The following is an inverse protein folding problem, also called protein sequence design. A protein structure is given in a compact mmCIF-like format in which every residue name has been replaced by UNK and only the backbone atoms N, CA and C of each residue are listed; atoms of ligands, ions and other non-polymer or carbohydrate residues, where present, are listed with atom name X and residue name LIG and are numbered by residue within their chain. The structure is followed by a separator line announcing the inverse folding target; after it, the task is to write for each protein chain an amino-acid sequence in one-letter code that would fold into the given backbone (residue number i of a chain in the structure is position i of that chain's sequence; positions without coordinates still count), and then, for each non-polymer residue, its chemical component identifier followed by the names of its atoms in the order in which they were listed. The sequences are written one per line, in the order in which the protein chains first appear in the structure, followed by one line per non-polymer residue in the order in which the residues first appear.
data_IF_478909378462
#
_entry.id   IF_478909378462
#
_cell.length_a   1.000
_cell.length_b   1.000
_cell.length_c   1.000
_cell.angle_alpha   90.00
_cell.angle_beta   90.00
_cell.angle_gamma   90.00
#
_symmetry.space_group_name_H-M   'P 1'
#
loop_
_entity.id
_entity.type
_entity.pdbx_description
1 polymer ?
#
# COMPACT_ATOMS: atom_id res chain seq x y z
N UNK A 1 16.71 17.49 -15.29
CA UNK A 1 15.96 16.29 -15.58
C UNK A 1 14.85 16.95 -14.69
N UNK A 2 13.46 16.67 -15.39
CA UNK A 2 12.71 16.33 -14.74
C UNK A 2 12.26 14.98 -13.85
N UNK A 3 12.59 14.63 -12.62
CA UNK A 3 11.81 13.89 -11.99
C UNK A 3 10.88 13.80 -12.66
N UNK A 4 10.30 12.70 -13.28
CA UNK A 4 9.18 12.20 -13.23
C UNK A 4 8.67 11.31 -12.04
N UNK A 5 7.41 11.63 -11.39
CA UNK A 5 7.28 11.59 -10.15
C UNK A 5 5.85 10.29 -10.66
N UNK A 6 6.30 9.24 -10.91
CA UNK A 6 5.52 7.99 -10.63
C UNK A 6 4.44 7.88 -9.39
N UNK A 7 2.82 8.11 -9.44
CA UNK A 7 2.11 8.01 -8.58
C UNK A 7 2.98 6.97 -8.07
N UNK A 8 2.66 6.73 -6.79
CA UNK A 8 2.59 4.85 -6.10
C UNK A 8 1.65 4.67 -5.82
N UNK A 9 0.58 5.22 -5.66
CA UNK A 9 -0.86 4.53 -5.51
C UNK A 9 -1.67 5.35 -6.98
N UNK A 10 -1.99 4.33 -7.72
CA UNK A 10 -3.12 4.54 -8.47
C UNK A 10 -4.53 4.53 -8.15
N UNK A 11 -5.40 5.58 -7.31
CA UNK A 11 -6.35 5.38 -7.07
C UNK A 11 -7.53 5.04 -8.14
N UNK A 12 -7.54 5.34 -9.55
CA UNK A 12 -8.25 5.24 -10.62
C UNK A 12 -8.29 4.08 -10.94
N UNK A 13 -7.73 3.47 -10.62
CA UNK A 13 -7.54 1.79 -11.31
C UNK A 13 -9.05 1.01 -10.27
N UNK A 14 -9.67 0.15 -11.34
CA UNK A 14 -10.40 -0.48 -10.54
C UNK A 14 -9.72 -1.53 -9.59
N UNK A 15 -10.44 -1.40 -7.69
CA UNK A 15 -10.00 -2.09 -6.67
C UNK A 15 -10.03 -3.51 -6.97
N UNK A 16 -8.47 -4.28 -6.97
CA UNK A 16 -8.90 -5.70 -6.81
C UNK A 16 -7.66 -6.13 -5.88
N UNK A 17 -8.00 -6.79 -4.63
CA UNK A 17 -7.01 -7.79 -4.01
C UNK A 17 -6.17 -8.56 -4.93
N UNK A 18 -4.45 -8.62 -4.69
CA UNK A 18 -3.60 -9.70 -5.38
C UNK A 18 -3.31 -10.25 -3.87
N UNK A 19 -3.34 -11.78 -3.88
CA UNK A 19 -2.17 -12.40 -2.89
C UNK A 19 -1.05 -12.78 -3.65
N UNK A 20 -0.26 -13.15 -2.96
CA UNK A 20 1.21 -13.30 -3.54
C UNK A 20 1.60 -14.35 -2.38
N UNK A 21 2.34 -15.18 -2.75
CA UNK A 21 2.94 -15.87 -1.89
C UNK A 21 4.72 -16.07 -2.16
N UNK A 22 5.45 -16.35 -0.74
CA UNK A 22 6.93 -16.64 -1.18
C UNK A 22 7.26 -17.71 -0.37
N UNK A 23 8.25 -18.55 -1.25
CA UNK A 23 8.95 -19.70 -0.40
C UNK A 23 10.09 -19.41 0.03
N UNK A 24 10.09 -18.98 1.55
CA UNK A 24 11.45 -18.56 2.02
C UNK A 24 12.83 -19.45 2.41
N UNK A 25 12.70 -20.72 1.65
CA UNK A 25 13.28 -21.89 0.97
C UNK A 25 14.49 -21.26 0.51
N UNK A 26 13.93 -20.25 -1.09
CA UNK A 26 14.52 -20.03 -1.94
C UNK A 26 16.05 -18.99 -1.40
N UNK A 27 17.42 -18.65 -2.14
CA UNK A 27 18.10 -17.60 -2.02
C UNK A 27 17.91 -16.49 -2.45
N UNK A 28 17.15 -15.16 -1.90
CA UNK A 28 16.94 -13.93 -2.83
C UNK A 28 18.69 -13.23 -2.37
N UNK A 29 18.65 -12.26 -3.50
CA UNK A 29 19.21 -11.05 -3.76
C UNK A 29 19.55 -10.44 -2.43
N UNK A 30 21.00 -10.40 -2.40
CA UNK A 30 21.35 -9.37 -0.72
C UNK A 30 21.07 -7.46 -1.52
N UNK A 31 20.19 -6.99 -0.89
CA UNK A 31 19.95 -5.84 -1.40
C UNK A 31 20.30 -4.77 0.33
N UNK A 32 20.92 -4.11 0.50
CA UNK A 32 21.46 -3.29 1.71
C UNK A 32 20.69 -1.88 1.57
N UNK A 33 20.69 -1.01 2.54
CA UNK A 33 20.27 -0.14 2.64
C UNK A 33 21.19 0.84 2.40
N UNK A 34 20.97 2.08 1.28
CA UNK A 34 21.84 3.33 1.06
C UNK A 34 22.46 3.70 2.30
N UNK A 35 23.63 4.30 2.34
CA UNK A 35 24.60 5.04 2.94
C UNK A 35 23.39 6.48 3.63
N UNK A 36 23.48 6.44 4.79
CA UNK A 36 22.70 7.18 5.78
C UNK A 36 21.26 6.84 6.12
N UNK A 37 21.55 5.60 6.10
CA UNK A 37 19.77 4.68 6.39
C UNK A 37 20.25 3.79 7.42
N UNK A 38 19.49 3.29 8.36
CA UNK A 38 19.78 2.08 9.27
C UNK A 38 18.15 1.26 9.51
N UNK A 39 18.30 0.35 10.23
CA UNK A 39 17.08 -0.48 10.45
C UNK A 39 16.65 -0.28 11.88
N UNK A 40 15.84 0.29 12.69
CA UNK A 40 15.50 -0.29 13.92
C UNK A 40 13.97 -0.79 14.02
N UNK A 41 14.27 -1.71 15.30
CA UNK A 41 12.54 -2.61 15.17
C UNK A 41 11.62 -1.42 16.18
N UNK A 42 10.27 -1.72 15.98
CA UNK A 42 9.48 -1.24 16.94
C UNK A 42 10.09 -0.81 18.81
N UNK A 43 9.63 0.34 19.03
CA UNK A 43 9.54 0.49 20.91
C UNK A 43 8.13 0.64 21.35
N UNK A 44 7.99 0.68 22.18
CA UNK A 44 6.78 1.53 23.14
C UNK A 44 6.46 2.69 22.41
N UNK A 45 5.18 3.42 22.17
CA UNK A 45 5.48 4.87 21.62
C UNK A 45 5.67 5.05 20.81
N UNK A 46 6.33 4.36 19.54
CA UNK A 46 6.19 4.20 17.90
C UNK A 46 5.01 4.12 17.18
N UNK A 47 4.07 4.29 17.50
CA UNK A 47 2.62 4.00 16.90
C UNK A 47 2.73 5.34 16.18
N UNK A 48 2.85 7.03 16.28
CA UNK A 48 2.59 7.67 15.99
C UNK A 48 4.05 7.75 14.66
N UNK A 49 5.10 7.55 14.71
CA UNK A 49 5.65 7.23 13.71
C UNK A 49 5.56 6.19 12.43
N UNK A 50 4.27 5.18 13.06
CA UNK A 50 4.03 4.50 11.90
C UNK A 50 2.63 5.10 11.30
N UNK A 51 1.84 5.73 12.44
CA UNK A 51 0.96 6.72 11.49
C UNK A 51 1.26 7.34 10.52
N UNK A 52 2.56 8.02 10.88
CA UNK A 52 2.74 9.36 9.72
C UNK A 52 3.31 8.86 8.72
N UNK A 53 3.79 7.83 9.02
CA UNK A 53 4.26 6.97 7.61
C UNK A 53 3.65 6.64 6.54
N UNK A 54 2.43 5.57 6.76
CA UNK A 54 0.80 5.72 6.27
C UNK A 54 0.37 6.65 5.76
N UNK A 55 0.22 7.82 6.74
CA UNK A 55 -0.40 8.65 6.24
C UNK A 55 0.50 9.74 5.15
N UNK A 56 1.97 9.70 5.23
CA UNK A 56 2.95 10.14 4.35
C UNK A 56 3.03 9.55 3.03
N UNK A 57 2.55 8.28 2.80
CA UNK A 57 2.91 7.14 1.94
C UNK A 57 1.57 7.49 0.98
N UNK A 58 0.56 7.98 1.71
CA UNK A 58 -0.96 8.03 1.29
C UNK A 58 -1.84 6.70 1.59
N UNK A 59 -1.34 5.90 2.15
CA UNK A 59 -2.43 4.81 2.53
C UNK A 59 -3.52 5.36 3.29
N UNK A 60 -2.91 6.41 4.14
CA UNK A 60 -4.11 7.11 5.21
C UNK A 60 -4.61 8.19 4.88
N UNK A 61 -5.34 8.40 4.70
CA UNK A 61 -5.94 10.22 4.54
C UNK A 61 -6.09 10.63 5.82
N UNK A 62 -6.02 10.13 6.78
CA UNK A 62 -5.88 10.72 8.33
C UNK A 62 -5.51 10.28 9.66
N UNK A 63 -4.60 10.16 10.47
CA UNK A 63 -4.09 10.10 11.55
C UNK A 63 -4.95 9.21 12.37
N UNK A 64 -6.52 9.68 12.34
CA UNK A 64 -7.22 8.94 13.34
C UNK A 64 -7.71 7.96 12.85
N UNK A 65 -7.75 7.83 11.16
CA UNK A 65 -7.83 6.51 10.51
C UNK A 65 -6.49 5.60 11.20
N UNK A 66 -5.47 5.49 11.22
CA UNK A 66 -4.02 5.24 10.82
C UNK A 66 -4.27 4.52 12.26
N UNK A 67 -4.84 5.15 13.50
CA UNK A 67 -4.48 5.09 15.07
C UNK A 67 -5.95 3.71 15.10
N UNK A 68 -7.37 3.69 14.59
CA UNK A 68 -7.96 2.64 14.68
C UNK A 68 -7.53 1.22 14.16
N UNK A 69 -6.60 1.48 12.92
CA UNK A 69 -6.02 0.24 11.98
C UNK A 69 -4.87 -0.26 12.95
N UNK A 70 -3.98 0.55 13.65
CA UNK A 70 -3.01 0.25 14.30
C UNK A 70 -3.67 -1.16 15.02
N UNK A 71 -4.25 -0.92 16.04
CA UNK A 71 -5.06 -1.31 17.36
C UNK A 71 -5.56 -2.68 16.86
N UNK A 72 -6.64 -2.29 15.45
CA UNK A 72 -7.57 -2.94 15.32
C UNK A 72 -6.33 -4.69 14.62
N UNK A 73 -5.17 -4.14 14.09
CA UNK A 73 -4.20 -4.95 13.46
C UNK A 73 -3.27 -5.81 14.77
N UNK A 74 -2.87 -4.74 15.24
CA UNK A 74 -2.04 -5.09 16.58
C UNK A 74 -1.75 -5.72 18.04
N UNK A 75 -3.04 -4.94 18.16
CA UNK A 75 -3.13 -5.27 20.30
C UNK A 75 -3.55 -6.96 20.59
N UNK A 76 -3.86 -7.68 19.54
CA UNK A 76 -3.11 -9.30 19.98
C UNK A 76 -2.18 -9.20 19.92
N UNK A 77 -1.00 -8.97 19.96
CA UNK A 77 0.33 -9.25 19.76
C UNK A 77 1.34 -7.73 20.07
N UNK A 78 0.57 -6.96 20.45
CA UNK A 78 2.07 -5.76 20.51
C UNK A 78 3.10 -5.78 21.39
N UNK A 79 2.80 -6.71 21.93
CA UNK A 79 4.15 -7.04 23.05
C UNK A 79 5.59 -7.66 21.96
N UNK A 80 4.92 -8.37 20.96
CA UNK A 80 5.66 -8.77 20.08
C UNK A 80 6.57 -7.67 18.80
N UNK A 81 5.84 -7.19 18.75
CA UNK A 81 5.93 -5.91 17.71
C UNK A 81 7.62 -5.54 17.62
N UNK A 82 7.99 -5.42 18.81
CA UNK A 82 9.26 -5.17 18.95
C UNK A 82 10.62 -6.32 18.39
N UNK A 83 9.85 -7.07 17.76
CA UNK A 83 10.39 -8.94 16.93
C UNK A 83 10.13 -8.48 15.96
N UNK A 84 9.03 -8.15 15.38
CA UNK A 84 8.23 -8.82 14.25
C UNK A 84 7.87 -7.40 12.91
N UNK A 85 8.29 -5.88 13.90
CA UNK A 85 7.82 -4.97 13.12
C UNK A 85 9.12 -3.89 13.14
N UNK A 86 9.58 -3.25 11.88
CA UNK A 86 10.90 -2.35 11.75
C UNK A 86 10.57 -0.95 11.45
N UNK A 87 11.29 -0.21 11.49
CA UNK A 87 11.97 0.80 10.79
C UNK A 87 12.90 0.92 9.75
N UNK A 88 12.81 2.01 8.37
CA UNK A 88 14.36 2.47 8.18
C UNK A 88 14.06 3.77 8.69
N UNK A 89 15.12 4.14 9.42
CA UNK A 89 15.75 5.07 9.75
C UNK A 89 16.41 6.22 9.21
N UNK A 90 16.63 7.78 8.92
CA UNK A 90 17.63 7.86 8.24
C UNK A 90 18.76 8.59 9.41
N UNK A 91 19.58 9.13 8.38
CA UNK A 91 20.97 9.72 9.55
C UNK A 91 20.31 10.90 10.65
N UNK A 92 19.21 11.22 11.03
CA UNK A 92 18.95 12.43 11.63
C UNK A 92 17.74 11.60 12.54
N UNK A 93 17.78 10.74 12.67
CA UNK A 93 17.36 9.91 13.75
C UNK A 93 15.18 9.71 13.29
N UNK A 94 14.74 10.41 12.00
CA UNK A 94 13.58 9.96 11.57
C UNK A 94 13.07 8.75 10.99
N UNK A 95 12.14 8.44 11.52
CA UNK A 95 11.55 7.01 10.66
C UNK A 95 11.04 7.12 9.28
N UNK A 96 11.48 6.49 8.41
CA UNK A 96 10.85 7.02 6.94
C UNK A 96 9.72 5.91 6.10
N UNK A 97 10.06 4.49 6.81
CA UNK A 97 9.78 3.42 6.27
C UNK A 97 9.70 2.28 7.17
N UNK A 98 8.49 1.88 7.06
CA UNK A 98 7.98 0.28 8.25
C UNK A 98 7.57 -0.79 7.37
N UNK A 99 7.66 -2.10 7.74
CA UNK A 99 7.24 -3.18 7.26
C UNK A 99 6.69 -4.34 9.07
N UNK A 100 5.71 -5.10 8.62
CA UNK A 100 5.50 -5.85 9.69
C UNK A 100 5.34 -7.20 9.12
N UNK A 101 5.65 -8.32 10.12
CA UNK A 101 5.38 -9.84 10.02
C UNK A 101 4.14 -9.70 11.24
N UNK A 102 3.06 -9.91 10.82
CA UNK A 102 2.05 -10.06 11.35
C UNK A 102 2.03 -11.67 11.53
N UNK A 103 1.44 -12.06 13.13
CA UNK A 103 1.17 -13.09 13.45
C UNK A 103 -0.32 -13.59 13.28
N UNK A 104 -1.35 -14.22 12.24
CA UNK A 104 -1.93 -14.60 12.10
C UNK A 104 -2.85 -15.11 13.54
N UNK A 105 -3.56 -15.03 14.05
CA UNK A 105 -4.65 -15.75 15.02
C UNK A 105 -5.24 -17.26 14.27
N UNK A 106 -5.47 -17.07 13.28
CA UNK A 106 -6.00 -17.99 12.39
C UNK A 106 -5.19 -18.28 10.93
N UNK A 107 -4.91 -19.38 10.39
CA UNK A 107 -4.03 -19.93 9.41
C UNK A 107 -4.68 -19.38 8.36
N UNK A 108 -3.88 -18.74 7.86
CA UNK A 108 -4.74 -18.49 6.00
C UNK A 108 -4.50 -18.55 5.33
N UNK A 109 -5.10 -19.49 4.46
CA UNK A 109 -4.71 -20.84 3.34
C UNK A 109 -3.76 -21.69 3.53
N UNK A 110 -3.30 -21.97 4.88
CA UNK A 110 -1.95 -22.67 5.42
C UNK A 110 -1.19 -21.87 5.84
N UNK A 111 -0.89 -20.43 5.62
CA UNK A 111 0.08 -19.87 6.07
C UNK A 111 -0.31 -19.19 7.18
N UNK A 112 0.62 -19.05 8.41
CA UNK A 112 0.56 -19.01 9.87
C UNK A 112 1.32 -16.91 9.95
N UNK A 113 1.97 -16.42 9.05
CA UNK A 113 2.61 -14.98 9.13
C UNK A 113 1.92 -14.19 7.78
N UNK A 114 1.71 -13.38 7.44
CA UNK A 114 1.54 -12.43 6.57
C UNK A 114 2.99 -11.19 6.71
N UNK A 115 3.20 -10.94 5.23
CA UNK A 115 4.30 -9.28 5.17
C UNK A 115 2.71 -7.56 5.56
N UNK A 116 2.80 -7.38 6.15
CA UNK A 116 1.53 -6.44 6.55
C UNK A 116 2.52 -5.01 6.65
N UNK A 117 1.49 -3.96 6.25
CA UNK A 117 1.86 -2.47 6.64
C UNK A 117 3.30 -2.24 6.10
N UNK A 118 3.53 -2.87 4.83
CA UNK A 118 4.65 -2.05 3.75
C UNK A 118 4.63 -0.82 3.07
N UNK A 119 5.31 0.05 4.32
CA UNK A 119 5.63 1.80 3.61
C UNK A 119 6.59 2.29 3.76
N UNK A 120 6.79 3.47 2.70
CA UNK A 120 7.74 4.29 2.86
C UNK A 120 7.24 5.93 2.21
N UNK A 121 7.54 6.88 3.07
CA UNK A 121 7.36 8.24 3.14
C UNK A 121 7.11 8.53 1.90
N UNK A 122 6.46 9.32 1.09
CA UNK A 122 6.84 9.85 0.04
C UNK A 122 7.71 11.01 -0.43
N UNK A 123 8.29 11.70 0.79
CA UNK A 123 9.57 12.11 0.18
C UNK A 123 11.01 11.42 0.63
N UNK A 124 10.65 10.35 0.67
CA UNK A 124 11.83 8.74 0.65
C UNK A 124 11.51 7.75 -0.21
N UNK A 125 10.71 8.23 -0.87
CA UNK A 125 10.11 6.92 -2.35
C UNK A 125 11.86 7.20 -4.00
N UNK A 126 11.94 6.38 -4.21
CA UNK A 126 13.02 6.62 -5.02
C UNK A 126 14.12 6.67 -4.59
N UNK A 127 14.51 6.69 -3.59
CA UNK A 127 15.79 6.94 -2.24
C UNK A 127 16.13 4.93 -2.56
N UNK A 128 15.60 3.97 -3.36
CA UNK A 128 15.95 2.83 -2.89
C UNK A 128 15.63 1.98 -2.06
N UNK A 129 15.00 2.33 -1.42
CA UNK A 129 14.76 1.68 0.24
C UNK A 129 13.90 0.12 0.04
N UNK A 130 13.09 -0.15 -1.15
CA UNK A 130 12.13 -0.88 -0.79
C UNK A 130 12.46 -2.07 -1.03
N UNK A 131 13.63 -1.90 -2.13
CA UNK A 131 13.94 -3.55 -2.42
C UNK A 131 15.26 -4.21 -1.19
N UNK A 132 15.91 -3.26 -0.28
CA UNK A 132 16.35 -3.50 0.77
C UNK A 132 15.16 -3.70 2.47
N UNK A 133 14.46 -3.63 2.27
CA UNK A 133 13.31 -3.63 2.91
C UNK A 133 12.43 -4.60 2.43
N UNK A 134 12.18 -4.93 1.72
CA UNK A 134 11.53 -6.54 1.20
C UNK A 134 12.54 -7.26 1.48
N UNK A 135 13.58 -8.00 1.29
CA UNK A 135 14.57 -8.44 1.85
C UNK A 135 14.70 -8.39 3.16
N UNK A 136 15.04 -7.40 3.97
CA UNK A 136 14.79 -7.34 5.75
C UNK A 136 13.49 -8.45 5.47
N UNK A 137 11.79 -7.96 5.84
CA UNK A 137 11.35 -8.51 5.97
C UNK A 137 11.22 -10.01 5.47
N UNK A 138 11.67 -10.56 4.66
CA UNK A 138 11.69 -11.74 4.36
C UNK A 138 12.96 -13.10 5.12
N UNK A 139 13.66 -11.93 5.74
CA UNK A 139 14.91 -12.60 6.35
C UNK A 139 14.49 -12.15 7.60
N UNK A 140 13.64 -11.62 8.35
CA UNK A 140 13.07 -11.35 9.25
C UNK A 140 11.94 -12.68 9.61
N UNK A 141 11.60 -12.68 9.05
CA UNK A 141 10.00 -13.84 8.55
C UNK A 141 10.63 -15.15 9.12
N UNK A 142 12.00 -15.70 8.50
CA UNK A 142 12.71 -16.57 8.29
C UNK A 142 13.15 -16.75 10.11
N UNK A 143 13.81 -15.61 9.88
CA UNK A 143 14.93 -15.76 11.57
C UNK A 143 13.24 -16.11 12.82
N UNK A 144 11.61 -15.32 12.63
CA UNK A 144 10.94 -15.73 13.38
C UNK A 144 10.66 -17.14 13.38
N UNK A 145 10.89 -18.31 12.36
CA UNK A 145 10.74 -19.49 11.96
C UNK A 145 9.74 -20.09 10.92
N UNK A 146 8.77 -18.31 10.05
CA UNK A 146 8.54 -18.67 9.08
C UNK A 146 8.77 -18.93 7.89
N UNK A 147 8.58 -20.30 7.02
CA UNK A 147 9.00 -20.08 5.79
C UNK A 147 8.16 -19.97 4.61
N UNK A 148 6.91 -19.48 4.67
CA UNK A 148 6.23 -19.45 3.77
C UNK A 148 5.59 -18.05 4.23
N UNK A 149 5.48 -17.39 3.20
CA UNK A 149 4.89 -15.68 3.73
C UNK A 149 3.76 -15.77 2.48
N UNK A 150 2.79 -15.01 3.13
CA UNK A 150 1.42 -14.81 2.21
C UNK A 150 1.62 -13.14 2.15
N UNK A 151 1.63 -12.63 1.39
CA UNK A 151 1.34 -10.74 1.20
C UNK A 151 0.00 -10.56 0.68
N UNK A 152 -0.22 -9.48 0.69
CA UNK A 152 -2.20 -8.69 0.34
C UNK A 152 -1.30 -7.79 -0.59
N UNK A 153 -1.80 -7.95 -1.19
CA UNK A 153 -1.41 -6.33 -2.04
C UNK A 153 -2.38 -6.00 -2.67
N UNK A 154 -2.70 -5.32 -3.71
CA UNK A 154 -3.82 -4.14 -4.36
C UNK A 154 -3.16 -3.55 -5.59
N UNK A 155 -4.52 -3.71 -6.87
CA UNK A 155 -3.88 -2.70 -8.11
C UNK A 155 -3.75 -1.37 -7.91
N UNK A 156 -4.35 -1.03 -6.66
CA UNK A 156 -3.73 1.06 -6.88
C UNK A 156 -2.28 0.59 -6.42
N UNK A 157 -1.69 -0.17 -5.69
CA UNK A 157 -0.40 -0.54 -5.15
C UNK A 157 0.22 -0.99 -6.13
N UNK A 158 -0.02 -1.69 -7.71
CA UNK A 158 0.57 -2.26 -8.81
C UNK A 158 2.57 -2.21 -8.90
N UNK A 159 2.77 -0.82 -8.60
CA UNK A 159 4.42 -0.72 -8.80
C UNK A 159 4.95 -1.49 -7.31
N UNK A 160 4.29 -1.79 -6.23
CA UNK A 160 4.75 -2.57 -5.52
C UNK A 160 4.30 -3.98 -5.68
N UNK A 161 3.40 -4.00 -6.34
CA UNK A 161 3.06 -5.98 -6.78
C UNK A 161 4.27 -6.16 -7.99
N UNK A 162 4.17 -5.47 -8.84
CA UNK A 162 5.34 -5.44 -9.55
C UNK A 162 6.64 -6.30 -9.25
N UNK A 163 7.06 -4.92 -7.67
CA UNK A 163 8.29 -5.20 -7.24
C UNK A 163 8.64 -6.61 -6.29
N UNK A 164 7.18 -6.85 -5.98
CA UNK A 164 7.30 -8.14 -5.22
C UNK A 164 7.42 -9.25 -6.62
N UNK A 165 6.92 -9.81 -7.61
CA UNK A 165 6.87 -10.21 -8.80
C UNK A 165 8.35 -10.60 -8.91
N UNK A 166 9.41 -8.86 -9.01
CA UNK A 166 10.77 -9.16 -9.40
C UNK A 166 11.45 -9.82 -8.27
N UNK A 167 11.31 -9.60 -7.04
CA UNK A 167 12.04 -9.98 -6.08
C UNK A 167 11.70 -11.66 -5.48
N UNK A 168 10.36 -12.40 -6.19
CA UNK A 168 10.70 -13.73 -6.17
C UNK A 168 8.84 -13.92 -5.80
N UNK A 169 8.59 -13.05 -5.22
CA UNK A 169 6.69 -13.72 -5.07
C UNK A 169 6.08 -14.53 -5.90
N UNK A 170 5.28 -14.76 -5.78
CA UNK A 170 4.46 -15.43 -6.82
C UNK A 170 3.15 -15.14 -6.71
N UNK A 171 2.16 -15.04 -7.53
CA UNK A 171 0.73 -15.07 -8.14
C UNK A 171 -0.36 -16.11 -7.18
N UNK A 172 -0.61 -16.02 -6.55
CA UNK A 172 -1.27 -17.03 -5.78
C UNK A 172 -2.82 -16.83 -5.84
N UNK A 173 -3.45 -17.76 -5.47
CA UNK A 173 -5.31 -17.93 -5.74
C UNK A 173 -5.60 -16.88 -7.06
N UNK A 174 -5.50 -16.81 -8.00
CA UNK A 174 -5.53 -16.28 -9.09
C UNK A 174 -6.78 -16.47 -9.18
N UNK A 175 -7.25 -17.48 -9.51
CA UNK A 175 -9.02 -17.23 -10.08
C UNK A 175 -9.95 -16.45 -8.82
N UNK A 176 -9.73 -16.27 -7.55
CA UNK A 176 -10.41 -15.42 -6.82
C UNK A 176 -10.64 -14.15 -7.29
N UNK A 177 -9.95 -13.48 -7.79
CA UNK A 177 -9.64 -12.04 -8.33
C UNK A 177 -8.96 -12.32 -9.85
N UNK A 178 -9.11 -12.43 -11.04
CA UNK A 178 -8.75 -13.25 -12.01
C UNK A 178 -8.67 -11.74 -12.78
N UNK A 179 -9.51 -10.92 -12.64
CA UNK A 179 -9.78 -9.16 -13.05
C UNK A 179 -7.99 -8.48 -12.81
N UNK A 180 -8.23 -8.27 -11.17
CA UNK A 180 -6.80 -7.76 -10.77
C UNK A 180 -5.40 -8.29 -11.27
N UNK A 181 -5.39 -9.61 -11.81
CA UNK A 181 -3.95 -10.05 -11.96
C UNK A 181 -4.01 -9.70 -13.79
N UNK A 182 -5.24 -9.83 -14.43
CA UNK A 182 -5.50 -9.15 -15.87
C UNK A 182 -5.31 -7.29 -16.15
N UNK A 183 -5.32 -7.06 -14.88
CA UNK A 183 -5.37 -5.44 -15.09
C UNK A 183 -3.57 -5.71 -14.54
N UNK A 184 -3.07 -6.17 -13.57
CA UNK A 184 -1.25 -6.36 -13.17
C UNK A 184 -0.66 -6.67 -14.41
N UNK A 185 -0.82 -7.77 -15.19
CA UNK A 185 -0.53 -8.17 -16.68
C UNK A 185 -0.47 -6.62 -17.39
N UNK A 186 -1.70 -6.17 -17.52
CA UNK A 186 -1.49 -4.93 -18.68
C UNK A 186 -0.80 -3.86 -18.08
N UNK A 187 -0.64 -3.55 -16.79
CA UNK A 187 0.57 -2.49 -16.58
C UNK A 187 2.01 -2.96 -16.38
N UNK A 188 2.28 -3.89 -16.35
CA UNK A 188 3.42 -4.68 -16.14
C UNK A 188 4.26 -5.17 -16.66
N UNK A 189 3.39 -6.40 -17.28
CA UNK A 189 3.86 -7.09 -18.64
C UNK A 189 4.44 -8.38 -18.03
N UNK A 190 4.46 -8.35 -16.69
CA UNK A 190 5.86 -9.58 -15.89
C UNK A 190 5.65 -10.49 -16.26
N UNK A 191 6.70 -11.18 -16.66
CA UNK A 191 7.15 -12.60 -16.99
C UNK A 191 5.92 -13.73 -16.25
N UNK A 192 5.85 -13.57 -15.24
CA UNK A 192 5.71 -14.66 -14.10
C UNK A 192 3.85 -14.94 -14.22
N UNK A 193 3.26 -13.41 -15.20
CA UNK A 193 1.92 -13.04 -15.79
C UNK A 193 2.16 -13.84 -16.72
N UNK A 194 2.53 -14.31 -17.73
CA UNK A 194 2.78 -14.86 -19.21
C UNK A 194 1.23 -15.68 -19.46
N UNK A 195 0.50 -16.41 -18.39
CA UNK A 195 -0.30 -17.35 -18.66
C UNK A 195 -1.64 -16.34 -18.46
N UNK A 196 -1.31 -15.05 -17.59
CA UNK A 196 -2.68 -14.38 -18.01
C UNK A 196 -2.93 -13.21 -18.92
N UNK A 197 -3.84 -13.07 -19.18
CA UNK A 197 -4.65 -12.47 -20.28
C UNK A 197 -4.41 -10.84 -20.23
N UNK A 198 -3.72 -10.26 -20.95
CA UNK A 198 -3.61 -8.72 -21.06
C UNK A 198 -5.37 -8.06 -21.29
N UNK A 199 -5.83 -7.18 -20.20
CA UNK A 199 -7.07 -6.40 -20.77
C UNK A 199 -6.80 -5.04 -21.29
N UNK A 200 -7.54 -4.64 -22.26
CA UNK A 200 -7.88 -3.12 -22.96
C UNK A 200 -7.44 -2.00 -21.70
N UNK A 201 -6.62 -1.10 -22.06
CA UNK A 201 -6.53 -0.02 -20.92
C UNK A 201 -7.73 0.51 -20.08
N UNK A 202 -9.10 0.91 -21.53
CA UNK A 202 -9.52 1.40 -20.40
C UNK A 202 -10.51 0.41 -19.39
N UNK A 203 -10.64 -0.71 -19.89
CA UNK A 203 -11.12 -1.70 -18.86
C UNK A 203 -10.45 -1.61 -17.57
N UNK A 204 -9.54 -0.98 -17.06
CA UNK A 204 -8.47 -0.82 -15.98
C UNK A 204 -9.15 0.06 -14.88
N UNK A 205 -9.45 0.82 -15.60
CA UNK A 205 -10.38 1.72 -14.39
C UNK A 205 -11.89 1.99 -14.30
N UNK A 206 -11.84 2.22 -12.83
CA UNK A 206 -13.25 2.29 -12.11
C UNK A 206 -14.33 3.92 -13.23
N UNK A 207 -14.95 3.57 -14.07
CA UNK A 207 -15.95 4.09 -14.73
C UNK A 207 -15.98 5.79 -14.11
N UNK A 208 -16.18 5.79 -12.70
CA UNK A 208 -16.83 6.77 -12.00
C UNK A 208 -15.58 7.94 -11.38
N UNK A 209 -14.39 6.75 -11.38
CA UNK A 209 -13.06 7.70 -10.72
C UNK A 209 -12.62 8.64 -11.59
N UNK A 210 -12.68 8.35 -12.86
CA UNK A 210 -12.13 9.28 -13.88
C UNK A 210 -12.96 10.85 -14.01
N UNK A 211 -14.35 10.77 -13.79
CA UNK A 211 -15.28 12.35 -13.62
C UNK A 211 -14.60 12.29 -12.47
N UNK A 212 -14.80 11.75 -10.88
CA UNK A 212 -14.04 12.23 -9.83
C UNK A 212 -13.41 13.17 -10.09
N UNK A 213 -12.17 12.61 -10.54
CA UNK A 213 -10.98 12.85 -10.33
C UNK A 213 -10.95 14.46 -11.47
N UNK A 214 -11.53 14.43 -12.35
CA UNK A 214 -11.65 15.77 -13.53
C UNK A 214 -12.71 16.52 -13.03
N UNK A 215 -13.33 16.40 -11.77
CA UNK A 215 -14.07 17.56 -11.14
C UNK A 215 -13.12 18.13 -9.61
N UNK A 216 -12.37 16.96 -8.94
CA UNK A 216 -11.26 17.72 -8.09
C UNK A 216 -10.53 18.81 -9.24
N UNK A 217 -9.46 18.11 -10.22
CA UNK A 217 -8.75 18.85 -10.88
C UNK A 217 -9.54 20.33 -11.13
N UNK A 218 -11.01 20.33 -11.16
CA UNK A 218 -11.52 21.79 -11.21
C UNK A 218 -11.36 22.58 -10.30
N UNK A 219 -11.32 22.12 -9.06
CA UNK A 219 -11.49 22.25 -7.84
C UNK A 219 -10.48 23.03 -7.39
N UNK A 220 -9.38 22.26 -7.53
CA UNK A 220 -8.63 22.14 -6.58
C UNK A 220 -6.90 22.47 -7.22
N UNK A 221 -7.05 22.27 -8.80
CA UNK A 221 -5.78 22.23 -9.78
C UNK A 221 -5.36 20.65 -9.87
N UNK A 222 -5.04 20.53 -10.79
CA UNK A 222 -4.16 19.49 -11.75
C UNK A 222 -2.92 18.81 -10.28
N UNK A 223 -2.94 17.86 -9.81
CA UNK A 223 -1.55 17.38 -9.15
C UNK A 223 -1.13 18.01 -7.68
N UNK A 224 -1.89 19.33 -7.44
CA UNK A 224 -2.09 19.92 -6.22
C UNK A 224 -2.83 19.03 -5.12
N UNK A 225 -3.27 18.41 -5.16
CA UNK A 225 -3.92 17.27 -3.78
C UNK A 225 -3.77 16.11 -3.81
N UNK A 226 -4.05 15.44 -2.87
CA UNK A 226 -4.27 13.73 -3.17
C UNK A 226 -5.72 13.90 -2.48
N UNK A 227 -6.05 12.53 -3.15
CA UNK A 227 -7.79 11.67 -2.89
C UNK A 227 -7.96 10.30 -2.38
N UNK A 228 -8.36 9.58 -2.01
CA UNK A 228 -9.01 8.25 -2.36
C UNK A 228 -10.48 7.97 -2.06
N UNK A 229 -10.91 7.03 -2.66
CA UNK A 229 -12.32 7.16 -3.47
C UNK A 229 -12.32 5.73 -3.31
N UNK A 230 -14.06 5.54 -1.96
CA UNK A 230 -14.26 4.02 -1.55
C UNK A 230 -15.74 4.11 -2.19
N UNK A 231 -15.94 3.03 -3.02
CA UNK A 231 -17.25 2.44 -3.33
C UNK A 231 -17.71 1.52 -2.14
N UNK A 232 -19.15 2.12 -1.60
CA UNK A 232 -19.82 1.37 -0.53
C UNK A 232 -21.25 1.35 -0.83
N UNK A 233 -21.97 0.13 -1.58
CA UNK A 233 -23.11 0.36 -1.07
C UNK A 233 -24.19 1.20 -2.19
N UNK A 234 -23.21 1.15 -3.96
CA UNK A 234 -23.64 2.28 -4.75
C UNK A 234 -23.31 3.79 -4.45
N UNK A 235 -22.78 3.96 -3.74
CA UNK A 235 -22.23 5.04 -3.44
C UNK A 235 -20.57 5.61 -3.08
N UNK A 236 -20.36 6.22 -3.64
CA UNK A 236 -18.95 6.51 -3.95
C UNK A 236 -18.47 7.97 -2.84
N UNK A 237 -17.86 7.45 -1.79
CA UNK A 237 -17.61 8.60 -0.61
C UNK A 237 -15.72 8.88 -0.88
N UNK A 238 -15.32 10.13 -0.96
CA UNK A 238 -14.56 10.83 -1.30
C UNK A 238 -13.91 11.69 -0.70
N UNK A 239 -12.31 11.17 -0.13
CA UNK A 239 -12.25 12.34 0.60
C UNK A 239 -10.93 12.92 0.04
N UNK A 240 -10.34 14.27 0.53
CA UNK A 240 -9.12 14.85 -0.58
C UNK A 240 -8.72 15.87 0.53
N UNK A 241 -7.46 15.61 0.54
CA UNK A 241 -6.08 16.15 1.16
C UNK A 241 -5.69 17.20 0.38
N UNK A 242 -5.84 18.67 0.81
CA UNK A 242 -5.21 19.28 0.48
C UNK A 242 -4.90 20.79 1.56
N UNK A 243 -3.43 21.55 1.16
CA UNK A 243 -3.12 22.32 2.01
C UNK A 243 -3.32 21.75 3.52
N UNK A 244 -2.82 20.54 3.69
CA UNK A 244 -3.06 20.12 5.25
C UNK A 244 -4.84 19.81 5.54
N UNK A 245 -5.28 20.60 5.50
CA UNK A 245 -6.81 19.91 5.65
C UNK A 245 -7.34 18.40 5.06
N UNK A 246 -8.64 17.83 5.42
CA UNK A 246 -9.11 17.20 4.85
C UNK A 246 -10.51 17.10 4.57
N UNK A 247 -11.61 16.98 3.53
CA UNK A 247 -12.41 17.33 2.86
C UNK A 247 -13.12 16.13 2.48
N UNK A 248 -14.17 15.55 2.87
CA UNK A 248 -15.13 14.51 2.75
C UNK A 248 -16.01 14.86 1.60
N UNK A 249 -16.38 13.94 0.47
CA UNK A 249 -17.35 14.02 -0.42
C UNK A 249 -17.95 12.99 -0.68
N UNK A 250 -19.21 13.37 -0.84
CA UNK A 250 -20.00 12.25 -1.62
C UNK A 250 -20.61 12.21 -3.35
N UNK A 251 -20.12 11.28 -3.66
CA UNK A 251 -20.37 11.21 -5.15
C UNK A 251 -21.88 10.04 -5.33
N UNK A 252 -23.13 10.54 -5.88
CA UNK A 252 -24.07 10.10 -6.25
C UNK A 252 -24.06 9.29 -7.54
N UNK A 253 -24.20 8.12 -7.87
CA UNK A 253 -24.59 8.09 -9.79
C UNK A 253 -25.97 7.53 -9.84
N UNK A 254 -26.32 8.97 -10.41
CA UNK A 254 -27.66 8.35 -10.93
C UNK A 254 -27.87 9.74 -12.00
N UNK A 255 -27.07 9.33 -13.13
CA UNK A 255 -26.97 11.08 -14.22
C UNK A 255 -27.26 12.03 -13.29
N UNK A 256 -26.58 12.48 -12.78
CA UNK A 256 -26.58 14.20 -12.18
C UNK A 256 -25.04 13.57 -11.12
N UNK A 257 -23.74 14.42 -11.52
CA UNK A 257 -22.81 14.93 -10.71
C UNK A 257 -23.18 15.48 -9.54
N UNK A 258 -23.11 15.45 -8.03
CA UNK A 258 -22.85 15.89 -7.52
C UNK A 258 -22.21 15.68 -6.19
N UNK A 259 -20.90 16.58 -6.07
CA UNK A 259 -20.04 16.49 -5.06
C UNK A 259 -20.69 17.58 -4.09
N UNK A 260 -20.77 16.47 -2.67
CA UNK A 260 -21.66 17.21 -1.65
C UNK A 260 -20.28 17.54 -0.59
N UNK A 261 -20.22 18.85 -0.66
CA UNK A 261 -18.94 18.74 0.72
C UNK A 261 -19.59 18.78 2.29
N UNK A 262 -18.74 17.54 2.56
CA UNK A 262 -19.44 17.23 4.18
C UNK A 262 -18.47 17.66 5.07
N UNK A 263 -19.20 18.29 6.19
CA UNK A 263 -18.25 19.23 6.95
C UNK A 263 -16.83 19.13 7.16
N UNK A 264 -16.44 20.21 7.07
CA UNK A 264 -14.84 20.79 7.35
C UNK A 264 -14.42 19.75 8.90
N UNK A 265 -13.62 19.11 8.73
CA UNK A 265 -12.78 18.34 10.18
C UNK A 265 -11.19 18.91 10.25
N UNK A 266 -11.01 20.08 11.07
CA UNK A 266 -9.97 20.59 10.73
C UNK A 266 -9.22 18.96 11.48
N UNK A 267 -8.05 19.13 12.03
CA UNK A 267 -7.35 18.32 12.13
C UNK A 267 -6.62 18.58 13.39
#
# INVERSE_FOLDING_TARGET
MGVIYVKTMEKTLEYHELLMNLDGTRKYGSYELPDGFSYEFYKDGDIDDWIDIHVSSGEFMKASYGEKIFHDFYDSFLSELSKRCFFVVNDKGEKVGTATISKLTEPEYGYDAVVDWFAIKKEYQGYHLSKPMINRFIKLANDLGYNKILLHTQTHTWLAAKLYLDLGFEPFNINEDIKGWEILKTLTNHPKLENISAIPIDDMYFDIALKIVNELDKIYGKDNYEYSIWHKNGRNDVEVRYNNQVFDYKYYDENIFRLEKAKIKTL
#
